data_IF_617702883784
#
_entry.id   IF_617702883784
#
_cell.length_a   1.000
_cell.length_b   1.000
_cell.length_c   1.000
_cell.angle_alpha   90.00
_cell.angle_beta   90.00
_cell.angle_gamma   90.00
#
_symmetry.space_group_name_H-M   'P 1'
#
loop_
_entity.id
_entity.type
_entity.pdbx_description
1 polymer ?
#
# COMPACT_ATOMS: atom_id res chain seq x y z
N UNK A 1 104.89 4.10 -15.06
CA UNK A 1 103.55 3.94 -16.56
C UNK A 1 101.99 2.93 -16.34
N UNK A 2 102.15 2.85 -15.46
CA UNK A 2 100.89 1.70 -15.16
C UNK A 2 99.38 1.81 -14.28
N UNK A 3 99.61 3.59 -13.89
CA UNK A 3 98.38 4.12 -13.10
C UNK A 3 97.38 4.35 -14.04
N UNK A 4 97.31 4.83 -14.98
CA UNK A 4 96.30 5.33 -16.08
C UNK A 4 95.30 4.08 -16.56
N UNK A 5 95.86 3.06 -16.81
CA UNK A 5 95.16 2.16 -17.75
C UNK A 5 94.73 1.02 -16.70
N UNK A 6 94.95 1.09 -15.61
CA UNK A 6 94.57 0.36 -14.58
C UNK A 6 93.07 1.22 -13.81
N UNK A 7 93.24 2.49 -13.66
CA UNK A 7 92.56 2.91 -13.06
C UNK A 7 91.21 3.50 -14.29
N UNK A 8 91.29 3.33 -15.11
CA UNK A 8 90.48 2.99 -16.63
C UNK A 8 89.69 2.17 -16.81
N UNK A 9 90.47 0.32 -16.55
CA UNK A 9 89.50 -0.73 -16.19
C UNK A 9 88.63 -0.29 -15.45
N UNK A 10 89.14 0.13 -13.59
CA UNK A 10 88.11 -0.17 -13.09
C UNK A 10 87.29 0.89 -12.87
N UNK A 11 87.09 2.24 -13.67
CA UNK A 11 85.93 2.74 -13.95
C UNK A 11 84.93 1.94 -15.06
N UNK A 12 85.65 1.72 -15.94
CA UNK A 12 84.53 0.97 -17.12
C UNK A 12 83.91 -0.30 -16.10
N UNK A 13 84.58 -0.91 -15.73
CA UNK A 13 83.94 -1.80 -14.22
C UNK A 13 83.02 -1.39 -13.61
N UNK A 14 82.90 -0.40 -13.05
CA UNK A 14 82.47 0.22 -11.85
C UNK A 14 80.79 0.65 -12.81
N UNK A 15 81.26 0.84 -13.85
CA UNK A 15 79.86 1.55 -14.64
C UNK A 15 78.87 0.60 -15.46
N UNK A 16 79.71 -1.05 -15.96
CA UNK A 16 79.10 -2.25 -16.49
C UNK A 16 78.46 -2.38 -15.11
N UNK A 17 78.98 -2.19 -13.76
CA UNK A 17 78.18 -2.83 -12.23
C UNK A 17 77.07 -1.78 -11.84
N UNK A 18 76.97 -0.69 -12.12
CA UNK A 18 76.44 0.24 -12.31
C UNK A 18 74.74 0.14 -12.76
N UNK A 19 75.05 0.24 -14.47
CA UNK A 19 74.72 0.09 -15.14
C UNK A 19 73.27 -1.34 -15.06
N UNK A 20 74.61 -2.26 -14.77
CA UNK A 20 73.38 -4.07 -14.54
C UNK A 20 72.39 -3.39 -13.34
N UNK A 21 72.93 -3.11 -12.05
CA UNK A 21 72.19 -2.86 -10.83
C UNK A 21 71.13 -1.79 -11.10
N UNK A 22 71.09 -0.75 -11.98
CA UNK A 22 70.08 -0.29 -12.29
C UNK A 22 69.16 -0.97 -13.04
N UNK A 23 69.26 -2.00 -14.11
CA UNK A 23 68.73 -2.43 -14.71
C UNK A 23 67.65 -3.65 -13.91
N UNK A 24 68.26 -4.10 -12.77
CA UNK A 24 68.06 -5.05 -12.35
C UNK A 24 67.26 -4.41 -11.24
N UNK A 25 67.69 -3.46 -10.95
CA UNK A 25 66.34 -2.01 -9.59
C UNK A 25 64.97 -2.21 -10.70
N UNK A 26 65.32 -1.73 -12.17
CA UNK A 26 64.48 -1.40 -12.61
C UNK A 26 63.03 -2.92 -13.24
N UNK A 27 63.97 -4.05 -13.19
CA UNK A 27 63.20 -5.47 -13.47
C UNK A 27 62.06 -5.77 -12.07
N UNK A 28 62.80 -5.42 -10.92
CA UNK A 28 62.28 -5.78 -9.85
C UNK A 28 60.71 -4.75 -9.48
N UNK A 29 61.20 -3.52 -10.19
CA UNK A 29 60.26 -2.79 -9.72
C UNK A 29 59.03 -2.85 -10.79
N UNK A 30 59.37 -2.77 -11.74
CA UNK A 30 57.94 -3.27 -13.03
C UNK A 30 57.58 -4.93 -12.29
N UNK A 31 58.11 -5.67 -12.16
CA UNK A 31 57.40 -6.71 -11.30
C UNK A 31 56.69 -6.63 -10.44
N UNK A 32 56.78 -5.82 -9.35
CA UNK A 32 56.56 -5.35 -8.62
C UNK A 32 55.30 -4.81 -8.59
N UNK A 33 55.19 -3.79 -9.50
CA UNK A 33 53.53 -3.24 -10.06
C UNK A 33 53.06 -3.89 -10.46
N UNK A 34 53.77 -4.72 -11.43
CA UNK A 34 52.75 -5.58 -12.07
C UNK A 34 52.07 -6.98 -11.50
N UNK A 35 52.47 -7.14 -10.44
CA UNK A 35 51.74 -7.84 -9.02
C UNK A 35 51.17 -7.44 -8.63
N UNK A 36 51.07 -5.97 -7.94
CA UNK A 36 49.99 -5.63 -7.46
C UNK A 36 49.03 -5.06 -8.35
N UNK A 37 49.06 -4.46 -9.72
CA UNK A 37 48.11 -4.50 -10.66
C UNK A 37 47.35 -5.29 -10.69
N UNK A 38 48.07 -7.00 -10.56
CA UNK A 38 47.12 -8.19 -11.29
C UNK A 38 46.29 -8.43 -9.94
N UNK A 39 46.95 -7.83 -8.76
CA UNK A 39 46.16 -8.92 -7.40
C UNK A 39 44.55 -7.23 -7.40
N UNK A 40 44.73 -5.96 -8.04
CA UNK A 40 44.42 -5.10 -7.82
C UNK A 40 43.22 -5.35 -8.55
N UNK A 41 43.33 -5.85 -10.17
CA UNK A 41 42.04 -6.26 -11.21
C UNK A 41 41.67 -7.58 -10.49
N UNK A 42 41.89 -8.49 -9.81
CA UNK A 42 41.74 -9.73 -9.87
C UNK A 42 40.19 -9.57 -8.14
N UNK A 43 40.98 -8.26 -7.65
CA UNK A 43 40.09 -8.26 -6.43
C UNK A 43 38.75 -7.35 -6.99
N UNK A 44 38.88 -6.10 -8.04
CA UNK A 44 38.15 -5.32 -8.17
C UNK A 44 36.75 -6.27 -9.12
N UNK A 45 37.50 -7.14 -9.56
CA UNK A 45 36.94 -8.20 -10.46
C UNK A 45 35.69 -9.41 -9.65
N UNK A 46 36.08 -9.49 -8.44
CA UNK A 46 35.78 -10.50 -7.66
C UNK A 46 34.41 -9.43 -6.78
N UNK A 47 34.82 -7.98 -6.29
CA UNK A 47 33.62 -7.55 -6.00
C UNK A 47 32.79 -7.08 -6.92
N UNK A 48 33.14 -6.87 -7.90
CA UNK A 48 32.13 -6.55 -9.58
C UNK A 48 31.43 -7.54 -9.63
N UNK A 49 31.98 -9.10 -9.33
CA UNK A 49 30.73 -9.99 -9.39
C UNK A 49 29.95 -10.20 -8.14
N UNK A 50 30.29 -9.95 -6.76
CA UNK A 50 29.52 -9.84 -5.58
C UNK A 50 28.75 -9.00 -5.27
N UNK A 51 28.99 -7.76 -6.03
CA UNK A 51 27.90 -6.26 -6.25
C UNK A 51 26.74 -7.04 -7.17
N UNK A 52 26.88 -7.87 -8.39
CA UNK A 52 26.04 -8.49 -9.47
C UNK A 52 25.12 -9.15 -8.65
N UNK A 53 25.76 -10.07 -8.22
CA UNK A 53 24.65 -11.05 -6.78
C UNK A 53 23.76 -10.12 -6.20
N UNK A 54 24.39 -9.07 -5.24
CA UNK A 54 23.90 -8.83 -4.59
C UNK A 54 22.67 -7.76 -4.95
N UNK A 55 23.08 -7.08 -6.09
CA UNK A 55 22.00 -6.66 -6.72
C UNK A 55 20.86 -7.50 -7.18
N UNK A 56 21.43 -8.55 -8.02
CA UNK A 56 20.23 -9.45 -8.66
C UNK A 56 19.28 -10.19 -7.40
N UNK A 57 19.75 -10.37 -6.75
CA UNK A 57 18.93 -10.64 -4.81
C UNK A 57 18.17 -9.53 -5.13
N UNK A 58 18.59 -8.38 -4.69
CA UNK A 58 17.96 -7.59 -4.06
C UNK A 58 16.42 -6.46 -4.99
N UNK A 59 17.10 -7.25 -6.30
CA UNK A 59 15.72 -7.38 -7.14
C UNK A 59 14.82 -8.39 -7.59
N UNK A 60 14.99 -9.40 -6.56
CA UNK A 60 14.38 -9.99 -7.12
C UNK A 60 13.74 -10.11 -5.39
N UNK A 61 13.97 -10.14 -4.45
CA UNK A 61 13.52 -10.01 -3.30
C UNK A 61 12.35 -8.61 -3.52
N UNK A 62 12.84 -7.52 -4.10
CA UNK A 62 11.94 -5.95 -4.41
C UNK A 62 10.46 -7.06 -4.94
N UNK A 63 11.01 -7.63 -5.96
CA UNK A 63 9.99 -7.96 -7.19
C UNK A 63 8.92 -8.89 -6.21
N UNK A 64 8.98 -9.73 -5.34
CA UNK A 64 8.58 -10.54 -4.71
C UNK A 64 7.41 -9.72 -3.80
N UNK A 65 8.12 -8.82 -2.93
CA UNK A 65 7.49 -7.37 -2.03
C UNK A 65 6.47 -6.67 -2.70
N UNK A 66 6.51 -6.13 -3.89
CA UNK A 66 5.60 -5.83 -4.75
C UNK A 66 4.41 -6.72 -5.27
N UNK A 67 5.11 -8.10 -5.56
CA UNK A 67 3.86 -8.82 -6.13
C UNK A 67 3.12 -8.87 -4.70
N UNK A 68 3.66 -9.25 -3.37
CA UNK A 68 2.92 -9.51 -2.40
C UNK A 68 2.22 -8.54 -1.79
N UNK A 69 2.55 -6.92 -1.68
CA UNK A 69 1.99 -6.09 -1.14
C UNK A 69 0.94 -5.83 -2.59
N UNK A 70 0.93 -5.87 -4.01
CA UNK A 70 -0.24 -5.88 -4.84
C UNK A 70 -1.58 -6.75 -4.82
N UNK A 71 -0.99 -7.93 -4.19
CA UNK A 71 -2.11 -9.01 -4.02
C UNK A 71 -3.26 -8.79 -2.37
N UNK A 72 -2.05 -8.12 -1.35
CA UNK A 72 -2.71 -8.05 -0.46
C UNK A 72 -3.83 -6.44 -0.55
N UNK A 73 -3.30 -5.79 -1.10
CA UNK A 73 -3.56 -4.43 -1.54
C UNK A 73 -5.11 -4.84 -2.44
N UNK A 74 -5.26 -6.07 -3.00
CA UNK A 74 -6.26 -6.33 -4.32
C UNK A 74 -7.33 -6.88 -3.06
N UNK A 75 -6.80 -7.85 -2.42
CA UNK A 75 -7.55 -8.52 -1.22
C UNK A 75 -8.45 -7.19 -0.69
N UNK A 76 -7.85 -6.62 -0.10
CA UNK A 76 -8.30 -5.38 0.62
C UNK A 76 -9.16 -4.74 0.36
N UNK A 77 -8.95 -4.58 -0.86
CA UNK A 77 -9.79 -3.37 -1.29
C UNK A 77 -11.00 -3.92 -2.09
N UNK A 78 -11.23 -5.70 -2.12
CA UNK A 78 -12.13 -6.61 -2.58
C UNK A 78 -13.11 -6.93 -0.95
N UNK A 79 -12.65 -6.88 -0.21
CA UNK A 79 -12.92 -6.62 1.37
C UNK A 79 -13.99 -5.53 1.86
N UNK A 80 -12.92 -4.25 1.29
CA UNK A 80 -13.56 -3.10 1.01
C UNK A 80 -15.42 -2.83 0.49
N UNK A 81 -14.83 -3.27 -0.56
CA UNK A 81 -16.13 -3.10 -1.46
C UNK A 81 -17.24 -4.45 -1.65
N UNK A 82 -17.15 -5.37 -0.61
CA UNK A 82 -17.82 -6.36 -0.32
C UNK A 82 -18.72 -5.55 1.17
N UNK A 83 -17.73 -4.84 1.98
CA UNK A 83 -18.38 -4.65 2.94
C UNK A 83 -19.23 -3.50 2.93
N UNK A 84 -18.99 -2.40 2.01
CA UNK A 84 -19.73 -1.41 1.75
C UNK A 84 -20.79 -1.85 0.89
N UNK A 85 -20.75 -2.67 0.22
CA UNK A 85 -22.18 -3.57 -0.34
C UNK A 85 -23.09 -3.63 0.52
N UNK A 86 -22.65 -4.97 1.87
CA UNK A 86 -23.24 -5.42 2.90
C UNK A 86 -23.88 -4.26 3.31
N UNK A 87 -23.64 -2.84 3.93
CA UNK A 87 -23.51 -1.46 4.34
C UNK A 87 -24.96 -1.05 3.98
N UNK A 88 -24.80 -0.96 2.44
CA UNK A 88 -25.68 -0.03 1.27
C UNK A 88 -26.79 -1.08 1.20
N UNK A 89 -27.04 -2.09 1.36
CA UNK A 89 -28.14 -3.58 1.19
C UNK A 89 -28.91 -3.17 3.01
N UNK A 90 -28.15 -3.37 3.71
CA UNK A 90 -28.54 -3.16 4.85
C UNK A 90 -29.25 -1.93 5.67
N UNK A 91 -28.50 -0.93 5.42
CA UNK A 91 -29.24 0.23 5.24
C UNK A 91 -30.40 0.65 4.22
N UNK A 92 -30.54 0.23 2.86
CA UNK A 92 -31.80 0.10 2.40
C UNK A 92 -32.91 -1.23 3.27
N UNK A 93 -32.37 -1.64 3.62
CA UNK A 93 -33.79 -3.14 4.00
C UNK A 93 -34.17 -2.50 5.24
N UNK A 94 -33.56 -1.35 6.37
CA UNK A 94 -34.08 -0.52 7.43
C UNK A 94 -34.45 0.23 7.11
N UNK A 95 -34.43 1.09 6.17
CA UNK A 95 -35.07 2.44 5.95
C UNK A 95 -36.71 1.61 4.91
N UNK A 96 -36.38 0.08 4.59
CA UNK A 96 -37.74 -0.17 4.31
C UNK A 96 -38.44 -0.67 5.22
N UNK A 97 -38.17 -1.18 5.94
CA UNK A 97 -38.38 -1.89 7.68
C UNK A 97 -39.46 -0.64 8.29
N UNK A 98 -38.43 0.19 8.08
CA UNK A 98 -38.84 1.92 8.85
C UNK A 98 -40.01 2.21 7.90
N UNK A 99 -40.36 2.27 6.70
CA UNK A 99 -41.28 3.03 6.11
C UNK A 99 -42.66 1.92 6.05
N UNK A 100 -42.39 1.08 6.01
CA UNK A 100 -43.32 -0.39 5.77
C UNK A 100 -44.24 -0.10 6.97
N UNK A 101 -43.50 -0.22 8.50
CA UNK A 101 -44.03 0.38 9.56
C UNK A 101 -45.10 1.35 9.77
N UNK A 102 -44.67 2.80 9.60
CA UNK A 102 -44.65 3.87 9.57
C UNK A 102 -46.11 4.33 8.72
N UNK A 103 -46.59 3.49 7.39
CA UNK A 103 -47.43 3.78 6.38
C UNK A 103 -48.40 2.90 7.46
N UNK A 104 -47.99 1.39 8.00
CA UNK A 104 -48.85 0.34 8.26
C UNK A 104 -49.74 1.41 9.85
N UNK A 105 -48.77 1.99 10.35
CA UNK A 105 -49.46 2.42 11.63
C UNK A 105 -50.36 3.78 11.24
N UNK A 106 -49.78 4.32 10.31
CA UNK A 106 -50.56 5.45 9.64
C UNK A 106 -51.89 5.23 9.06
N UNK A 107 -51.56 4.38 8.61
CA UNK A 107 -53.37 3.93 7.85
C UNK A 107 -54.37 2.83 8.99
N UNK A 108 -53.50 2.52 10.13
CA UNK A 108 -54.67 2.03 11.02
C UNK A 108 -54.74 3.25 12.01
N UNK A 109 -54.35 4.86 12.20
CA UNK A 109 -54.62 5.27 12.39
C UNK A 109 -55.50 6.24 12.12
N UNK A 110 -55.48 6.25 10.79
CA UNK A 110 -56.71 7.05 9.92
C UNK A 110 -57.60 5.95 9.90
N UNK A 111 -58.04 5.24 10.01
CA UNK A 111 -58.98 3.94 10.46
C UNK A 111 -59.43 3.90 11.31
N UNK A 112 -58.78 3.68 12.40
CA UNK A 112 -58.78 4.17 13.99
C UNK A 112 -59.79 5.62 13.92
N UNK A 113 -59.22 6.63 13.55
CA UNK A 113 -59.98 7.97 13.32
C UNK A 113 -61.40 7.64 12.85
N UNK A 114 -61.68 7.26 11.32
CA UNK A 114 -62.77 7.24 10.39
C UNK A 114 -63.95 6.54 11.55
N UNK A 115 -63.47 5.24 12.03
CA UNK A 115 -64.52 4.33 13.11
C UNK A 115 -64.81 5.57 14.06
N UNK A 116 -64.19 6.17 14.79
CA UNK A 116 -64.37 7.03 16.10
C UNK A 116 -65.64 8.16 15.49
N UNK A 117 -65.31 8.81 14.50
CA UNK A 117 -65.82 10.09 13.45
C UNK A 117 -67.60 9.02 13.06
N UNK A 118 -67.35 8.24 12.39
CA UNK A 118 -68.50 6.90 12.27
C UNK A 118 -69.25 6.51 13.13
N UNK A 119 -68.86 6.09 14.46
CA UNK A 119 -69.41 6.01 15.61
C UNK A 119 -69.75 7.25 16.64
N UNK A 120 -69.60 8.14 16.37
CA UNK A 120 -69.98 9.78 16.86
C UNK A 120 -70.96 10.20 15.87
N UNK A 121 -71.00 10.10 14.67
CA UNK A 121 -72.42 11.01 14.25
C UNK A 121 -73.59 9.38 14.43
N UNK A 122 -73.16 8.44 14.49
CA UNK A 122 -74.34 7.95 14.58
C UNK A 122 -74.80 7.86 16.32
N UNK A 123 -73.53 7.96 17.05
CA UNK A 123 -74.64 8.36 18.35
C UNK A 123 -75.38 9.84 18.44
N UNK A 124 -74.49 10.50 17.82
CA UNK A 124 -75.54 12.23 17.47
C UNK A 124 -76.92 12.14 16.91
N UNK A 125 -76.85 11.26 16.04
CA UNK A 125 -78.25 11.05 15.36
C UNK A 125 -79.36 10.42 16.10
N UNK A 126 -78.80 9.19 16.69
CA UNK A 126 -79.78 8.16 17.92
C UNK A 126 -79.97 9.27 18.69
N UNK A 127 -79.43 10.21 19.22
CA UNK A 127 -79.96 11.80 20.54
C UNK A 127 -80.69 12.52 20.03
N UNK A 128 -80.60 12.96 19.05
CA UNK A 128 -81.36 13.96 18.01
C UNK A 128 -82.74 13.31 17.52
N UNK A 129 -82.88 11.75 17.14
CA UNK A 129 -84.16 11.21 17.43
C UNK A 129 -85.13 10.72 18.12
N UNK A 130 -84.02 10.67 19.48
CA UNK A 130 -84.81 10.58 21.30
C UNK A 130 -85.10 12.06 21.45
N UNK A 131 -84.34 13.05 21.36
CA UNK A 131 -84.85 14.35 21.88
C UNK A 131 -86.66 14.89 20.98
N UNK A 132 -86.22 14.02 19.64
CA UNK A 132 -87.98 14.37 18.75
C UNK A 132 -88.82 13.69 19.00
N UNK A 133 -88.74 12.38 19.71
CA UNK A 133 -89.42 11.24 20.41
C UNK A 133 -90.23 12.07 21.79
N UNK A 134 -89.73 13.02 22.13
CA UNK A 134 -89.63 13.65 23.74
C UNK A 134 -90.59 15.42 23.36
N UNK A 135 -90.76 15.41 22.27
CA UNK A 135 -90.79 16.84 21.38
C UNK A 135 -90.00 18.10 21.57
N UNK A 136 -88.75 18.02 21.88
CA UNK A 136 -87.70 18.69 22.07
C UNK A 136 -87.17 19.14 20.84
N UNK A 137 -86.43 20.16 20.46
CA UNK A 137 -85.92 20.19 19.00
C UNK A 137 -84.35 20.71 19.52
N UNK A 138 -83.11 19.92 19.42
CA UNK A 138 -81.85 19.90 19.25
C UNK A 138 -81.15 21.54 18.82
N UNK A 139 -82.01 21.85 18.26
CA UNK A 139 -81.54 23.51 17.83
C UNK A 139 -81.65 24.82 18.94
N UNK A 140 -82.96 24.49 20.00
CA UNK A 140 -83.40 24.98 20.92
C UNK A 140 -82.87 25.09 22.12
N UNK A 141 -81.65 24.45 22.17
CA UNK A 141 -80.79 24.12 23.73
C UNK A 141 -79.46 24.23 23.24
#
# INVERSE_FOLDING_TARGET
MCDTTALRGDVAQQAQSVSHDLRSHLTRQYKTMQTDMTVKVKKLGDEAILLREQLAQCQEELRTERRAHEQLQQEKDTTIADLQNKLDNMETDYEKILHDTLDSLTSHLADARLRWEDESTVVHQEYKELLSDFGLNSLDI
#
